data_IF_292164250350
#
_entry.id   IF_292164250350
#
_cell.length_a   1.000
_cell.length_b   1.000
_cell.length_c   1.000
_cell.angle_alpha   90.00
_cell.angle_beta   90.00
_cell.angle_gamma   90.00
#
_symmetry.space_group_name_H-M   'P 1'
#
loop_
_entity.id
_entity.type
_entity.pdbx_description
1 polymer ?
#
# COMPACT_ATOMS: atom_id res chain seq x y z
N UNK A 1 2.71 -28.94 -0.01
CA UNK A 1 2.45 -30.18 -0.64
C UNK A 1 1.24 -30.95 -0.10
N UNK A 2 0.40 -31.38 -0.68
CA UNK A 2 0.06 -32.71 -0.35
C UNK A 2 1.05 -33.79 0.57
N UNK A 3 0.42 -35.07 0.98
CA UNK A 3 1.47 -36.14 1.37
C UNK A 3 1.88 -37.03 -0.11
N UNK A 4 1.19 -36.68 -0.89
CA UNK A 4 1.80 -37.22 -2.29
C UNK A 4 3.15 -36.33 -2.92
N UNK A 5 3.04 -35.33 -3.04
CA UNK A 5 3.99 -34.13 -3.61
C UNK A 5 3.70 -33.65 -4.21
N UNK A 6 2.43 -33.14 -4.66
CA UNK A 6 1.31 -32.15 -5.43
C UNK A 6 1.61 -31.40 -4.79
N UNK A 7 1.29 -30.00 -6.23
CA UNK A 7 1.26 -28.84 -5.43
C UNK A 7 -0.62 -28.67 -5.26
N UNK A 8 -0.89 -28.19 -4.32
CA UNK A 8 -2.08 -27.61 -3.87
C UNK A 8 -2.49 -26.17 -4.72
N UNK A 9 -3.35 -26.30 -5.44
CA UNK A 9 -3.43 -24.60 -6.12
C UNK A 9 -3.68 -23.83 -5.43
N UNK A 10 -3.49 -22.62 -5.05
CA UNK A 10 -3.85 -21.41 -4.04
C UNK A 10 -5.25 -20.91 -4.63
N UNK A 11 -6.17 -21.00 -3.67
CA UNK A 11 -7.23 -19.87 -3.85
C UNK A 11 -7.29 -18.83 -2.96
N UNK A 12 -7.90 -17.73 -3.09
CA UNK A 12 -8.41 -16.40 -3.06
C UNK A 12 -9.70 -15.71 -2.86
N UNK A 13 -10.02 -14.99 -1.72
CA UNK A 13 -11.08 -14.34 -2.45
C UNK A 13 -11.43 -12.72 -1.80
N UNK A 14 -11.07 -11.98 -2.44
CA UNK A 14 -11.07 -10.32 -2.87
C UNK A 14 -12.80 -10.23 -2.06
N UNK A 15 -12.71 -9.51 -1.06
CA UNK A 15 -13.84 -8.80 -0.28
C UNK A 15 -13.86 -7.09 -0.68
N UNK A 16 -14.68 -6.50 -1.31
CA UNK A 16 -14.67 -5.10 -1.60
C UNK A 16 -16.36 -4.83 -1.38
N UNK A 17 -16.52 -3.72 -0.76
CA UNK A 17 -17.49 -2.83 -0.68
C UNK A 17 -17.90 -2.05 -1.76
N UNK A 18 -18.02 -2.27 -2.37
CA UNK A 18 -18.59 -1.41 -4.02
C UNK A 18 -20.17 -1.03 -4.14
N UNK A 19 -20.26 0.38 -4.11
CA UNK A 19 -22.17 0.59 -4.33
C UNK A 19 -22.63 -0.32 -5.16
N UNK A 20 -23.47 -0.25 -4.76
CA UNK A 20 -24.42 -1.94 -5.70
C UNK A 20 -25.22 -0.51 -6.27
N UNK A 21 -25.63 -1.16 -7.82
CA UNK A 21 -26.55 -0.67 -8.66
C UNK A 21 -27.59 -0.30 -8.06
N UNK A 22 -28.60 1.06 -8.16
CA UNK A 22 -29.66 1.75 -7.95
C UNK A 22 -30.81 1.86 -8.89
N UNK A 23 -31.95 1.34 -8.86
CA UNK A 23 -32.43 2.56 -10.00
C UNK A 23 -32.57 1.92 -10.85
N UNK A 24 -32.19 1.59 -11.91
CA UNK A 24 -31.48 0.62 -13.37
C UNK A 24 -30.06 1.53 -13.95
N UNK A 25 -29.84 2.69 -12.82
CA UNK A 25 -28.30 2.84 -13.31
C UNK A 25 -26.99 2.09 -12.49
N UNK A 26 -25.88 2.17 -13.44
CA UNK A 26 -25.07 1.07 -13.08
C UNK A 26 -23.97 1.98 -11.70
N UNK A 27 -23.29 1.47 -11.10
CA UNK A 27 -22.61 1.28 -9.39
C UNK A 27 -21.13 2.29 -10.22
N UNK A 28 -21.09 3.47 -9.85
CA UNK A 28 -19.35 4.29 -10.61
C UNK A 28 -18.89 4.12 -9.39
N UNK A 29 -17.86 3.48 -9.64
CA UNK A 29 -16.56 3.86 -8.86
C UNK A 29 -15.65 5.48 -8.48
N UNK A 30 -15.58 6.19 -6.72
CA UNK A 30 -15.00 7.07 -6.64
C UNK A 30 -13.65 6.53 -7.04
N UNK A 31 -12.30 7.30 -7.46
CA UNK A 31 -10.95 6.90 -7.88
C UNK A 31 -10.40 6.30 -6.63
N UNK A 32 -10.48 6.86 -5.30
CA UNK A 32 -9.99 5.80 -3.69
C UNK A 32 -10.45 4.57 -4.23
N UNK A 33 -11.51 4.16 -4.45
CA UNK A 33 -12.13 2.55 -4.56
C UNK A 33 -11.25 1.62 -5.69
N UNK A 34 -10.99 2.87 -6.84
CA UNK A 34 -10.50 2.21 -7.76
C UNK A 34 -8.70 1.79 -7.08
N UNK A 35 -8.16 2.51 -6.71
CA UNK A 35 -7.12 2.26 -5.93
C UNK A 35 -6.80 1.01 -5.00
N UNK A 36 -8.55 1.41 -4.15
CA UNK A 36 -8.43 0.20 -3.25
C UNK A 36 -8.36 -1.23 -3.93
N UNK A 37 -9.36 -1.23 -4.73
CA UNK A 37 -9.51 -2.62 -5.48
C UNK A 37 -8.28 -2.95 -6.19
N UNK A 38 -7.54 -2.11 -7.04
CA UNK A 38 -5.91 -2.64 -7.14
C UNK A 38 -4.89 -2.66 -6.12
N UNK A 39 -5.30 -2.38 -4.83
CA UNK A 39 -4.23 -2.45 -3.45
C UNK A 39 -5.27 -3.93 -3.20
N UNK A 40 -5.73 -4.45 -3.03
CA UNK A 40 -6.38 -5.69 -2.90
C UNK A 40 -6.45 -6.84 -3.54
N UNK A 41 -6.50 -6.46 -5.07
CA UNK A 41 -6.38 -7.20 -6.43
C UNK A 41 -4.75 -7.97 -6.40
N UNK A 42 -3.75 -6.84 -5.47
CA UNK A 42 -2.32 -7.06 -5.66
C UNK A 42 -1.49 -8.16 -4.13
N UNK A 43 -2.58 -8.23 -3.75
CA UNK A 43 -2.87 -9.23 -2.94
C UNK A 43 -3.59 -10.60 -3.08
N UNK A 44 -4.53 -11.28 -4.25
CA UNK A 44 -4.88 -11.64 -4.52
C UNK A 44 -3.71 -12.60 -5.15
N UNK A 45 -2.77 -11.63 -6.64
CA UNK A 45 -1.84 -11.71 -7.22
C UNK A 45 -0.53 -12.43 -6.54
N UNK A 46 -0.47 -12.13 -5.50
CA UNK A 46 0.78 -12.78 -4.67
C UNK A 46 0.19 -13.65 -4.37
N UNK A 47 -0.69 -14.10 -3.71
CA UNK A 47 -1.16 -15.07 -3.19
C UNK A 47 -1.28 -16.38 -4.47
N UNK A 48 -1.74 -16.52 -5.07
CA UNK A 48 -1.73 -17.22 -6.32
C UNK A 48 -0.29 -17.20 -6.92
N UNK A 49 0.56 -16.20 -7.10
CA UNK A 49 1.83 -16.64 -7.81
C UNK A 49 3.00 -17.09 -6.59
N UNK A 50 2.89 -16.84 -5.43
CA UNK A 50 3.39 -17.85 -4.28
C UNK A 50 3.92 -19.44 -4.65
N UNK A 51 5.00 -19.53 -4.39
CA UNK A 51 5.24 -21.14 -4.97
C UNK A 51 6.06 -22.03 -3.93
N UNK A 52 6.24 -21.22 -2.75
CA UNK A 52 6.29 -21.49 -1.54
C UNK A 52 6.22 -23.24 -1.35
N UNK A 53 6.38 -24.27 -0.55
CA UNK A 53 6.77 -25.44 -0.66
C UNK A 53 6.08 -26.13 0.82
N UNK A 54 5.83 -25.62 1.89
CA UNK A 54 5.39 -25.47 2.80
C UNK A 54 4.14 -24.35 3.19
N UNK A 55 2.99 -25.24 3.55
CA UNK A 55 2.58 -24.01 3.76
C UNK A 55 2.49 -23.03 4.73
N UNK A 56 3.41 -22.64 5.50
CA UNK A 56 3.59 -22.36 6.19
C UNK A 56 3.76 -20.78 5.96
N UNK A 57 4.96 -20.75 4.56
CA UNK A 57 5.38 -20.04 3.94
C UNK A 57 4.77 -19.45 2.96
N UNK A 58 3.61 -20.50 2.44
CA UNK A 58 2.70 -19.87 1.30
C UNK A 58 1.29 -19.00 1.71
N UNK A 59 0.96 -18.17 0.26
CA UNK A 59 0.18 -16.79 1.14
C UNK A 59 0.83 -16.20 1.36
N UNK A 60 0.20 -14.98 2.19
CA UNK A 60 0.66 -13.65 2.67
C UNK A 60 1.00 -13.80 3.91
N UNK A 61 1.46 -15.04 4.33
CA UNK A 61 2.08 -15.26 5.63
C UNK A 61 3.45 -14.83 5.88
N UNK A 62 4.05 -13.87 5.37
CA UNK A 62 5.29 -13.09 5.22
C UNK A 62 5.31 -12.25 6.56
N UNK A 63 6.84 -11.64 6.91
CA UNK A 63 6.86 -10.69 7.66
C UNK A 63 5.85 -9.61 7.55
N UNK A 64 5.22 -8.76 8.07
CA UNK A 64 4.00 -8.00 8.57
C UNK A 64 4.47 -6.97 7.39
N UNK A 65 5.28 -6.46 7.73
CA UNK A 65 5.95 -5.03 7.16
C UNK A 65 6.76 -5.46 5.58
N UNK A 66 6.14 -6.79 4.52
CA UNK A 66 6.46 -6.99 3.41
C UNK A 66 5.61 -7.21 2.55
N UNK A 67 4.30 -7.74 3.25
CA UNK A 67 3.11 -8.45 2.69
C UNK A 67 2.58 -6.93 2.05
N UNK A 68 2.49 -5.63 2.20
CA UNK A 68 2.39 -4.13 1.90
C UNK A 68 3.24 -3.83 0.80
N UNK A 69 4.36 -4.09 0.64
CA UNK A 69 5.27 -3.84 -0.59
C UNK A 69 4.28 -3.79 -2.07
N UNK A 70 4.41 -5.34 -1.82
CA UNK A 70 3.53 -5.41 -3.94
C UNK A 70 2.59 -4.62 -4.05
N UNK A 71 1.93 -4.46 -3.11
CA UNK A 71 0.24 -3.43 -2.84
C UNK A 71 0.57 -2.36 -3.35
N UNK A 72 1.05 -1.45 -2.66
CA UNK A 72 1.52 -0.67 -2.38
C UNK A 72 2.28 0.05 -3.61
N UNK A 73 3.22 -0.62 -4.42
CA UNK A 73 3.93 -0.52 -5.47
C UNK A 73 3.12 -0.73 -6.78
N UNK A 74 1.60 -1.86 -6.62
CA UNK A 74 0.77 -1.72 -7.95
C UNK A 74 0.14 -0.54 -7.79
N UNK A 75 -0.20 0.21 -6.01
CA UNK A 75 -1.52 1.56 -6.70
C UNK A 75 -1.05 2.09 -7.85
N UNK A 76 0.85 2.36 -7.86
CA UNK A 76 1.03 3.48 -8.47
C UNK A 76 0.44 3.64 -10.07
N UNK A 77 -0.03 1.85 -10.76
CA UNK A 77 -0.53 1.77 -11.71
C UNK A 77 -1.53 2.97 -12.19
N UNK A 78 -2.88 2.97 -10.63
CA UNK A 78 -4.04 3.71 -10.70
C UNK A 78 -3.62 5.04 -11.34
N UNK A 79 -2.39 5.32 -11.00
CA UNK A 79 -1.58 7.57 -11.13
C UNK A 79 -1.16 7.35 -12.75
N UNK A 80 -1.26 6.58 -13.58
CA UNK A 80 -0.57 6.51 -14.81
C UNK A 80 -1.30 6.55 -15.58
N UNK A 81 -1.29 7.46 -16.71
CA UNK A 81 -2.17 8.30 -17.79
C UNK A 81 -2.41 6.54 -18.62
N UNK A 82 -1.54 5.72 -19.15
CA UNK A 82 -1.71 4.66 -19.47
C UNK A 82 -2.57 3.56 -19.23
N UNK A 83 -2.00 3.54 -17.82
CA UNK A 83 -3.25 2.45 -16.89
C UNK A 83 -4.65 2.80 -16.36
N UNK A 84 -4.67 4.29 -16.33
CA UNK A 84 -5.67 4.55 -15.89
C UNK A 84 -6.01 5.05 -17.52
N UNK A 85 -6.43 5.07 -18.51
CA UNK A 85 -7.25 5.22 -19.79
C UNK A 85 -7.59 3.43 -19.87
N UNK A 86 -7.05 2.35 -20.05
CA UNK A 86 -6.93 1.37 -19.97
C UNK A 86 -8.40 0.75 -18.95
N UNK A 87 -8.57 1.20 -17.96
CA UNK A 87 -9.17 1.02 -16.90
C UNK A 87 -10.59 1.98 -16.80
N UNK A 88 -10.56 2.63 -17.79
CA UNK A 88 -11.93 3.46 -17.91
C UNK A 88 -12.48 4.08 -19.02
N UNK A 89 -13.63 4.11 -18.65
CA UNK A 89 -14.53 4.39 -19.88
C UNK A 89 -16.15 5.31 -19.18
N UNK A 90 -16.63 6.21 -20.11
CA UNK A 90 -18.13 6.77 -19.81
C UNK A 90 -19.27 5.34 -19.76
N UNK A 91 -19.71 5.82 -18.58
CA UNK A 91 -21.33 4.95 -18.43
C UNK A 91 -21.30 5.05 -19.78
N UNK A 92 -22.15 6.22 -20.47
CA UNK A 92 -22.52 6.76 -21.26
C UNK A 92 -21.97 6.14 -22.94
N UNK A 93 -20.30 5.73 -23.08
CA UNK A 93 -19.93 5.40 -24.03
C UNK A 93 -18.37 4.99 -23.35
N UNK A 94 -18.25 3.68 -23.45
CA UNK A 94 -17.25 2.89 -22.47
C UNK A 94 -15.97 2.83 -23.04
N UNK A 95 -15.82 3.50 -24.32
CA UNK A 95 -14.92 3.38 -25.56
C UNK A 95 -14.14 4.63 -25.39
N UNK A 96 -14.58 6.01 -24.47
CA UNK A 96 -14.04 6.93 -24.27
C UNK A 96 -13.73 7.06 -22.66
N UNK A 97 -12.29 6.84 -23.03
CA UNK A 97 -11.06 6.96 -21.63
C UNK A 97 -11.16 8.08 -20.21
N UNK A 98 -10.73 8.34 -19.57
CA UNK A 98 -10.83 9.43 -18.86
C UNK A 98 -9.66 10.31 -20.08
N UNK A 99 -9.69 11.80 -19.68
CA UNK A 99 -8.91 12.81 -20.33
C UNK A 99 -7.63 12.57 -19.73
N UNK A 100 -6.26 13.12 -21.03
CA UNK A 100 -4.96 12.62 -20.12
C UNK A 100 -4.91 13.76 -19.09
N UNK A 101 -5.60 15.16 -19.18
CA UNK A 101 -5.76 16.25 -18.35
C UNK A 101 -6.31 15.81 -17.02
N UNK A 102 -7.73 15.08 -17.04
CA UNK A 102 -8.05 14.67 -15.48
C UNK A 102 -7.05 13.49 -15.10
N UNK A 103 -6.46 12.78 -15.58
CA UNK A 103 -5.20 11.86 -15.42
C UNK A 103 -3.90 12.57 -14.54
N UNK A 104 -3.51 14.03 -15.60
CA UNK A 104 -2.34 14.49 -14.78
C UNK A 104 -3.36 15.46 -13.53
N UNK A 105 -4.48 15.74 -13.39
CA UNK A 105 -4.81 16.28 -11.81
C UNK A 105 -4.96 15.41 -10.70
N UNK A 106 -5.34 14.05 -11.46
CA UNK A 106 -5.26 12.71 -10.01
C UNK A 106 -4.39 12.67 -9.99
N UNK A 107 -3.10 12.65 -10.21
CA UNK A 107 -1.50 12.56 -10.07
C UNK A 107 -0.84 13.68 -9.69
N UNK A 108 -1.27 14.59 -9.66
CA UNK A 108 -1.25 15.58 -8.61
C UNK A 108 -1.81 16.04 -7.34
N UNK A 109 -3.08 15.04 -7.49
CA UNK A 109 -4.02 15.45 -5.97
C UNK A 109 -3.55 14.21 -5.49
N UNK A 110 -2.40 12.88 -5.61
CA UNK A 110 -1.92 12.02 -4.47
C UNK A 110 -1.02 12.53 -3.99
N UNK A 111 -0.22 13.55 -4.04
CA UNK A 111 1.02 14.20 -3.40
C UNK A 111 0.60 15.45 -2.46
N UNK A 112 -0.78 15.49 -2.83
CA UNK A 112 -1.32 16.96 -1.99
C UNK A 112 -1.40 16.85 -0.50
N UNK A 113 -0.80 17.95 0.54
CA UNK A 113 -0.94 17.24 1.54
C UNK A 113 -0.10 15.99 2.24
N UNK A 114 0.82 15.34 1.12
CA UNK A 114 1.74 14.05 1.39
C UNK A 114 2.38 13.88 2.84
N UNK A 115 2.56 15.54 2.79
CA UNK A 115 3.65 15.92 4.44
C UNK A 115 2.97 16.11 5.35
N UNK A 116 1.65 16.24 5.54
CA UNK A 116 1.13 16.39 6.34
C UNK A 116 0.49 14.99 7.01
N UNK A 117 -0.18 14.71 6.10
CA UNK A 117 -0.11 12.77 5.54
C UNK A 117 0.24 12.07 6.90
N UNK A 118 2.04 12.09 6.35
CA UNK A 118 2.92 11.31 6.99
C UNK A 118 3.43 11.93 8.35
N UNK A 119 3.17 13.17 8.63
CA UNK A 119 3.58 13.88 10.06
C UNK A 119 2.35 12.53 10.62
N UNK A 120 0.85 12.73 10.50
CA UNK A 120 -0.04 12.36 11.23
C UNK A 120 0.34 10.54 11.33
N UNK A 121 0.58 10.26 10.25
CA UNK A 121 1.03 8.38 10.21
C UNK A 121 2.52 8.54 11.24
N UNK A 122 3.21 9.40 11.34
CA UNK A 122 4.31 9.28 12.13
C UNK A 122 3.76 9.33 13.82
N UNK A 123 3.16 10.27 14.21
CA UNK A 123 2.31 10.31 15.37
C UNK A 123 1.77 9.51 15.99
N UNK A 124 0.93 8.39 15.03
CA UNK A 124 0.41 7.39 15.60
C UNK A 124 1.61 6.05 15.28
N UNK A 125 2.84 6.45 14.26
CA UNK A 125 3.81 5.06 14.89
C UNK A 125 4.43 5.52 15.98
N UNK A 126 4.45 6.36 16.88
CA UNK A 126 5.12 7.04 17.58
C UNK A 126 4.42 6.28 18.70
N UNK A 127 3.08 7.16 19.05
CA UNK A 127 2.24 6.19 20.06
C UNK A 127 2.31 4.72 19.94
N UNK A 128 2.19 4.09 18.90
CA UNK A 128 1.98 2.72 18.97
C UNK A 128 3.31 2.12 19.63
N UNK A 129 4.51 2.29 19.07
CA UNK A 129 5.41 2.11 19.60
C UNK A 129 5.85 2.37 21.36
N UNK A 130 5.78 3.91 21.64
CA UNK A 130 5.48 3.94 22.97
C UNK A 130 4.78 2.83 23.73
N UNK A 131 3.41 2.89 23.33
CA UNK A 131 2.79 2.25 24.46
C UNK A 131 2.95 1.01 24.22
N UNK A 132 3.58 0.41 23.43
CA UNK A 132 4.33 -1.54 23.44
C UNK A 132 5.53 -1.22 23.74
N UNK A 133 6.52 -0.10 24.30
CA UNK A 133 7.89 -0.45 24.55
C UNK A 133 7.81 0.08 26.25
N UNK A 134 6.51 0.54 27.14
CA UNK A 134 6.47 1.74 28.26
C UNK A 134 5.81 0.94 29.08
N UNK A 135 5.71 0.77 30.33
CA UNK A 135 4.71 0.92 31.13
C UNK A 135 3.68 2.07 31.40
N UNK A 136 2.51 1.79 31.76
CA UNK A 136 1.35 2.79 32.52
C UNK A 136 1.43 3.50 31.88
N UNK A 137 1.01 3.12 30.42
CA UNK A 137 1.20 4.84 29.42
C UNK A 137 -0.34 4.95 29.70
N UNK A 138 -0.63 6.65 29.96
CA UNK A 138 -1.78 7.33 29.25
C UNK A 138 -1.94 7.57 27.74
N UNK A 139 -2.36 7.35 27.23
CA UNK A 139 -2.62 7.10 25.49
C UNK A 139 -2.66 8.71 25.25
N UNK A 140 -4.43 9.24 26.09
CA UNK A 140 -4.57 10.51 25.66
C UNK A 140 -3.41 11.32 26.38
N UNK A 141 -2.69 11.61 27.64
CA UNK A 141 -1.32 12.56 27.26
C UNK A 141 -0.78 12.26 26.34
N UNK A 142 -0.15 11.04 26.24
CA UNK A 142 0.99 10.55 25.35
C UNK A 142 0.59 11.27 23.48
N UNK A 143 -0.84 11.59 23.50
CA UNK A 143 -1.22 12.21 22.66
C UNK A 143 -0.83 13.72 22.53
N UNK A 144 -1.30 14.08 23.49
CA UNK A 144 -1.48 15.57 24.10
C UNK A 144 0.09 16.13 23.35
N UNK A 145 0.78 15.33 24.39
CA UNK A 145 2.53 15.61 24.47
C UNK A 145 2.88 15.76 22.89
N UNK A 146 2.74 14.61 22.06
CA UNK A 146 3.52 14.50 20.96
C UNK A 146 2.84 15.11 19.55
N UNK A 147 1.45 14.94 19.51
CA UNK A 147 0.82 16.38 18.64
C UNK A 147 1.81 17.55 18.35
N UNK A 148 1.84 18.46 19.42
CA UNK A 148 2.46 19.64 18.82
C UNK A 148 3.46 19.37 18.23
N UNK A 149 4.54 18.16 18.78
CA UNK A 149 6.10 17.85 18.56
C UNK A 149 5.53 17.50 16.94
N UNK A 150 5.32 17.08 16.02
CA UNK A 150 4.61 16.61 15.18
C UNK A 150 4.15 16.86 14.26
N UNK A 151 3.11 17.33 14.75
CA UNK A 151 1.63 18.02 13.97
C UNK A 151 1.84 19.62 13.91
N UNK A 152 3.46 20.12 13.52
CA UNK A 152 3.06 21.69 13.79
C UNK A 152 1.77 22.50 13.05
N UNK A 153 1.60 23.82 13.77
CA UNK A 153 0.22 24.46 13.08
C UNK A 153 -1.23 24.08 13.30
N UNK A 154 -1.52 23.01 13.79
CA UNK A 154 -2.93 22.31 13.86
C UNK A 154 -2.83 21.98 15.34
N UNK A 155 -4.03 22.68 16.11
CA UNK A 155 -4.17 22.37 17.60
C UNK A 155 -4.83 21.15 17.66
N UNK A 156 -4.67 20.43 18.56
CA UNK A 156 -5.39 19.27 19.07
C UNK A 156 -7.06 19.63 19.43
N UNK A 157 -7.87 19.46 18.90
CA UNK A 157 -9.55 20.26 19.67
C UNK A 157 -9.74 19.52 21.13
N UNK A 158 -9.64 20.74 21.59
CA UNK A 158 -10.39 20.25 23.42
C UNK A 158 -11.41 19.17 23.25
N UNK A 159 -11.67 18.59 24.48
CA UNK A 159 -12.86 17.34 24.95
C UNK A 159 -12.76 16.41 23.93
N UNK A 160 -12.09 16.53 23.23
CA UNK A 160 -11.72 14.97 22.23
C UNK A 160 -10.57 13.87 22.70
N UNK A 161 -11.36 12.70 22.70
CA UNK A 161 -10.00 11.87 23.19
C UNK A 161 -10.05 10.57 22.18
N UNK A 162 -8.91 11.50 21.37
CA UNK A 162 -7.92 10.57 20.21
C UNK A 162 -8.01 9.37 20.61
N UNK A 163 -7.41 8.60 21.38
CA UNK A 163 -7.15 7.59 22.06
C UNK A 163 -8.15 6.49 21.69
N UNK A 164 -9.57 6.98 21.55
CA UNK A 164 -11.01 6.37 21.28
C UNK A 164 -10.85 5.73 20.47
N UNK A 165 -9.94 6.91 18.95
CA UNK A 165 -10.36 6.08 17.59
C UNK A 165 -9.21 6.18 17.22
N UNK A 166 -8.23 5.42 18.05
CA UNK A 166 -6.68 4.73 17.77
C UNK A 166 -6.99 3.79 16.46
N UNK A 167 -6.33 3.75 15.21
CA UNK A 167 -6.69 3.54 14.22
C UNK A 167 -6.75 2.05 14.21
N UNK A 168 -7.70 1.59 13.50
CA UNK A 168 -7.69 -0.23 13.59
C UNK A 168 -6.50 -1.04 13.22
N UNK A 169 -5.66 -0.27 12.64
CA UNK A 169 -4.29 -0.67 12.24
C UNK A 169 -3.73 -1.01 13.69
N UNK A 170 -3.79 -0.45 15.16
CA UNK A 170 -3.67 -0.82 16.28
C UNK A 170 -4.09 -2.32 16.82
N UNK A 171 -5.08 -2.23 16.40
CA UNK A 171 -5.99 -3.69 17.06
C UNK A 171 -5.44 -5.26 15.81
N UNK A 172 -4.99 -5.85 16.48
CA UNK A 172 -4.26 -6.94 15.60
C UNK A 172 -3.19 -6.71 14.69
N UNK A 173 -2.15 -5.76 14.93
CA UNK A 173 -1.12 -4.89 14.23
C UNK A 173 -0.22 -4.45 15.52
N UNK A 174 -0.38 -4.95 16.61
CA UNK A 174 0.49 -4.52 18.02
C UNK A 174 1.83 -4.23 17.12
N UNK A 175 2.46 -2.85 17.68
CA UNK A 175 3.84 -2.17 17.52
C UNK A 175 4.37 -2.38 16.11
N UNK A 176 3.17 -2.51 14.97
CA UNK A 176 3.93 -2.68 13.87
C UNK A 176 3.45 -1.74 12.77
N UNK A 177 3.18 -0.31 12.97
CA UNK A 177 1.83 0.86 12.79
C UNK A 177 3.06 1.11 11.84
N UNK A 178 4.12 1.39 11.78
CA UNK A 178 5.54 1.94 11.38
C UNK A 178 5.84 0.81 9.72
N UNK A 179 5.25 -0.45 9.59
CA UNK A 179 5.75 -1.06 8.72
C UNK A 179 5.02 -0.65 7.58
N UNK A 180 3.81 -0.05 7.57
CA UNK A 180 3.17 0.57 6.44
C UNK A 180 4.04 1.75 5.66
N UNK A 181 4.88 2.69 6.59
CA UNK A 181 5.21 3.75 6.06
C UNK A 181 6.88 3.17 5.81
N UNK A 182 6.78 2.10 6.15
CA UNK A 182 8.20 0.92 5.68
C UNK A 182 7.69 0.67 4.24
N UNK A 183 7.00 0.13 4.05
CA UNK A 183 7.01 -0.78 2.77
C UNK A 183 6.33 0.45 1.71
N UNK A 184 6.06 1.62 1.87
CA UNK A 184 5.50 2.45 1.07
C UNK A 184 7.17 2.91 0.47
N UNK A 185 8.11 3.29 1.45
CA UNK A 185 9.76 3.39 1.11
C UNK A 185 10.07 2.23 -0.08
N UNK A 186 9.77 1.40 0.46
CA UNK A 186 10.92 -0.20 -0.89
C UNK A 186 9.61 0.34 -2.06
N UNK A 187 8.30 0.27 -1.94
CA UNK A 187 7.29 0.23 -3.11
C UNK A 187 7.96 1.44 -4.10
N UNK A 188 8.18 2.69 -2.91
CA UNK A 188 8.45 3.86 -4.38
C UNK A 188 9.67 3.46 -4.70
N UNK A 189 10.70 3.01 -4.17
CA UNK A 189 12.06 2.54 -4.61
C UNK A 189 12.08 1.20 -6.16
N UNK A 190 11.16 0.85 -5.71
CA UNK A 190 10.77 -0.53 -6.73
C UNK A 190 10.44 0.07 -7.99
N UNK A 191 9.28 0.91 -7.50
CA UNK A 191 8.28 1.72 -8.79
C UNK A 191 9.46 2.65 -9.65
N UNK A 192 10.47 3.09 -8.91
CA UNK A 192 11.22 4.39 -9.99
C UNK A 192 12.16 3.19 -10.56
N UNK A 193 12.89 2.47 -10.06
CA UNK A 193 14.08 1.84 -10.52
C UNK A 193 13.65 0.95 -11.92
N UNK A 194 12.24 -0.08 -11.25
CA UNK A 194 12.19 -1.11 -12.10
C UNK A 194 11.34 -1.30 -13.12
N UNK A 195 9.83 0.28 -12.75
CA UNK A 195 8.66 -0.01 -13.53
C UNK A 195 8.30 1.61 -14.36
N UNK A 196 8.83 2.67 -13.73
CA UNK A 196 8.75 3.84 -14.33
C UNK A 196 8.85 4.15 -15.86
N UNK A 197 9.82 3.54 -16.22
CA UNK A 197 9.99 3.93 -17.41
C UNK A 197 9.40 3.01 -18.67
N UNK A 198 8.79 2.18 -18.11
CA UNK A 198 7.95 1.34 -18.98
C UNK A 198 7.02 0.70 -18.21
N UNK A 199 5.88 1.28 -17.75
CA UNK A 199 4.82 0.26 -17.41
C UNK A 199 4.33 -1.40 -17.70
N UNK A 200 3.99 -1.36 -18.72
CA UNK A 200 3.69 -2.23 -19.64
C UNK A 200 4.53 -3.40 -19.86
N UNK A 201 6.03 -3.38 -19.32
CA UNK A 201 6.87 -3.99 -19.86
C UNK A 201 6.67 -5.41 -19.48
N UNK A 202 6.11 -6.83 -19.93
CA UNK A 202 6.06 -7.65 -19.23
C UNK A 202 7.08 -8.98 -18.89
N UNK A 203 8.38 -8.29 -19.42
CA UNK A 203 9.64 -9.29 -19.11
C UNK A 203 9.41 -8.86 -17.66
N UNK A 204 9.24 -7.50 -17.12
CA UNK A 204 9.87 -6.77 -16.23
C UNK A 204 8.95 -7.54 -14.76
N UNK A 205 7.42 -7.53 -15.04
CA UNK A 205 6.60 -8.13 -14.61
C UNK A 205 6.48 -9.27 -14.51
N UNK A 206 6.82 -10.30 -15.49
CA UNK A 206 7.27 -11.77 -14.99
C UNK A 206 8.43 -11.49 -14.01
N UNK A 207 9.60 -10.84 -14.08
CA UNK A 207 10.49 -10.99 -13.25
C UNK A 207 9.89 -10.72 -12.04
N UNK A 208 9.09 -9.32 -11.98
CA UNK A 208 8.53 -9.72 -10.02
C UNK A 208 7.73 -10.47 -9.70
N UNK A 209 7.22 -10.98 -10.65
CA UNK A 209 6.35 -12.23 -10.03
C UNK A 209 7.05 -13.55 -9.84
N UNK A 210 8.47 -13.64 -10.58
CA UNK A 210 8.89 -14.63 -10.19
C UNK A 210 10.18 -14.53 -8.93
N UNK A 211 10.42 -13.41 -8.94
CA UNK A 211 11.88 -13.34 -8.10
C UNK A 211 11.18 -12.18 -6.70
N UNK A 212 9.90 -11.55 -6.82
CA UNK A 212 9.86 -10.77 -5.53
C UNK A 212 8.26 -11.83 -4.76
N UNK A 213 7.41 -11.97 -5.69
CA UNK A 213 6.06 -12.77 -5.45
C UNK A 213 6.04 -14.84 -5.37
N UNK A 214 6.99 -15.16 -6.45
CA UNK A 214 6.78 -16.61 -6.19
C UNK A 214 7.50 -17.00 -5.02
N UNK A 215 8.21 -16.24 -4.58
CA UNK A 215 8.91 -17.36 -2.74
C UNK A 215 8.10 -17.16 -1.94
N UNK A 216 7.32 -16.06 -1.75
CA UNK A 216 6.40 -16.18 -0.43
C UNK A 216 7.33 -15.80 0.66
N UNK A 217 6.71 -16.35 1.71
CA UNK A 217 7.72 -15.99 3.02
C UNK A 217 9.23 -17.46 3.36
N UNK A 218 9.14 -17.75 2.10
CA UNK A 218 10.55 -18.66 1.89
C UNK A 218 11.70 -17.90 2.20
N UNK A 219 12.16 -16.53 2.15
CA UNK A 219 13.17 -15.93 1.56
C UNK A 219 12.69 -14.50 3.16
N UNK A 220 13.94 -14.19 3.27
CA UNK A 220 13.30 -12.68 4.11
C UNK A 220 13.21 -11.52 2.80
N UNK A 221 12.55 -10.44 3.24
CA UNK A 221 12.22 -9.26 2.45
C UNK A 221 12.93 -8.94 1.93
N UNK A 222 13.93 -8.44 2.99
CA UNK A 222 15.75 -7.72 2.65
C UNK A 222 16.16 -7.84 1.61
N UNK A 223 16.35 -9.61 1.59
CA UNK A 223 17.05 -10.45 0.69
C UNK A 223 16.63 -10.30 -0.87
N UNK A 224 15.20 -10.56 -0.52
CA UNK A 224 14.12 -10.89 -1.69
C UNK A 224 14.24 -8.88 -2.36
N UNK A 225 14.36 -8.06 -1.62
CA UNK A 225 13.96 -6.74 -2.26
C UNK A 225 15.73 -6.51 -3.06
N UNK A 226 16.78 -6.74 -2.42
CA UNK A 226 18.01 -6.26 -2.42
C UNK A 226 18.38 -7.25 -3.69
N UNK A 227 18.07 -8.24 -3.88
CA UNK A 227 18.08 -9.70 -5.01
C UNK A 227 17.43 -8.75 -6.23
N UNK A 228 16.17 -8.46 -6.34
CA UNK A 228 15.73 -7.71 -7.07
C UNK A 228 15.86 -6.03 -8.14
N UNK A 229 16.13 -5.44 -6.76
CA UNK A 229 16.72 -4.08 -6.98
C UNK A 229 18.24 -4.27 -7.73
N UNK A 230 18.82 -5.86 -7.19
CA UNK A 230 20.18 -5.43 -7.56
C UNK A 230 21.51 -4.63 -6.58
N UNK A 231 20.77 -4.18 -5.70
CA UNK A 231 21.43 -3.06 -4.50
C UNK A 231 20.67 -3.30 -3.62
N UNK A 232 21.47 -2.40 -2.31
CA UNK A 232 20.28 -2.18 -1.23
C UNK A 232 19.51 -1.07 -1.38
N UNK A 233 18.24 -1.03 -0.83
CA UNK A 233 17.10 -0.20 -1.04
C UNK A 233 17.15 0.89 -0.59
N UNK A 234 16.84 2.30 -1.45
CA UNK A 234 16.69 3.43 -0.94
C UNK A 234 15.84 3.85 -0.32
N UNK A 235 15.81 5.25 0.03
CA UNK A 235 15.06 6.25 1.03
C UNK A 235 14.69 7.22 0.06
N UNK A 236 15.51 7.66 -1.38
CA UNK A 236 15.65 9.00 -2.13
C UNK A 236 14.63 8.46 -3.18
N UNK A 237 13.83 7.77 -3.45
CA UNK A 237 12.36 7.72 -5.04
C UNK A 237 11.91 8.08 -3.56
N UNK A 238 11.59 7.86 -2.40
CA UNK A 238 10.38 7.54 -1.65
C UNK A 238 10.40 9.19 -1.01
N UNK A 239 11.55 10.02 -0.65
CA UNK A 239 11.41 11.07 -0.66
C UNK A 239 11.15 12.34 -1.84
N UNK A 240 11.88 11.94 -2.83
CA UNK A 240 11.36 12.49 -3.91
C UNK A 240 9.65 12.46 -4.22
N UNK A 241 9.55 11.20 -3.99
CA UNK A 241 7.73 11.06 -4.40
C UNK A 241 7.20 12.31 -3.25
N UNK A 242 7.16 12.33 -1.93
CA UNK A 242 7.18 13.22 -1.41
C UNK A 242 7.22 14.50 -1.27
N UNK A 243 8.20 15.27 -2.16
CA UNK A 243 8.49 16.59 -2.58
C UNK A 243 8.37 17.05 -4.10
N UNK A 244 8.25 16.32 -4.81
CA UNK A 244 7.72 16.75 -6.05
C UNK A 244 6.90 17.52 -6.11
N UNK A 245 5.80 17.78 -5.10
CA UNK A 245 4.79 18.87 -5.15
C UNK A 245 4.66 19.75 -4.22
N UNK A 246 5.49 20.12 -3.13
CA UNK A 246 5.85 20.53 -2.35
C UNK A 246 5.97 21.75 -2.76
N UNK A 247 4.53 22.93 -2.71
CA UNK A 247 4.79 24.27 -2.82
C UNK A 247 5.95 24.73 -3.61
#
# INVERSE_FOLDING_TARGET
>A
MCSNGSRKVPVAVLLSQCPKEFDGNSALLRFPEVVRIFHEFSHVVHHISNRATFSRFSSLRLEGDFAEIPSLLLENWCYESISLKMMSGFYQDITKSVSTEACQSLKRRRDMFAGLKLKQEILLCLVDQIIHTSENVDIDELIKDLHPKVILGIPLLEGTSPASCFPRIAVGYDAVCYSYIWSEVFAADLFATKFKDDLLNQHAGLRFRNKVLAPGGSKGPLEIITDYLGREPSLQPFIQSRTRNAL
#
